data_IF_170448683051
#
_entry.id   IF_170448683051
#
_cell.length_a   1.000
_cell.length_b   1.000
_cell.length_c   1.000
_cell.angle_alpha   90.00
_cell.angle_beta   90.00
_cell.angle_gamma   90.00
#
_symmetry.space_group_name_H-M   'P 1'
#
loop_
_entity.id
_entity.type
_entity.pdbx_description
1 polymer ?
#
# COMPACT_ATOMS: atom_id res chain seq x y z
N UNK A 1 -3.75 0.55 -10.38
CA UNK A 1 -3.50 1.03 -8.70
C UNK A 1 -2.16 2.20 -9.40
N UNK A 2 -2.33 3.48 -8.82
CA UNK A 2 -2.11 4.75 -8.87
C UNK A 2 -0.88 4.68 -7.37
N UNK A 3 0.08 4.75 -7.65
CA UNK A 3 1.29 4.66 -6.04
C UNK A 3 2.19 5.77 -6.26
N UNK A 4 1.83 6.71 -5.32
CA UNK A 4 2.69 8.03 -4.90
C UNK A 4 3.60 7.74 -3.80
N UNK A 5 4.93 7.69 -3.69
CA UNK A 5 5.60 7.74 -2.52
C UNK A 5 6.89 9.23 -2.31
N UNK A 6 6.29 9.73 -1.39
CA UNK A 6 6.68 11.19 -1.02
C UNK A 6 8.09 11.22 -1.43
N UNK A 7 8.95 12.65 -1.59
CA UNK A 7 10.03 12.59 -1.31
C UNK A 7 11.14 12.49 -0.48
N UNK A 8 10.47 12.04 0.73
CA UNK A 8 10.99 11.92 2.25
C UNK A 8 11.66 10.23 2.29
N UNK A 9 11.94 10.19 1.28
CA UNK A 9 12.13 8.82 1.11
C UNK A 9 13.57 8.37 0.52
N UNK A 10 14.74 9.93 0.78
CA UNK A 10 15.82 9.58 0.17
C UNK A 10 16.18 9.40 -1.32
N UNK A 11 17.46 8.74 -1.69
CA UNK A 11 17.49 9.00 -3.76
C UNK A 11 16.56 8.18 -4.38
N UNK A 12 16.88 8.15 -5.59
CA UNK A 12 15.69 7.70 -6.52
C UNK A 12 15.82 6.33 -6.53
N UNK A 13 17.05 5.71 -6.57
CA UNK A 13 16.99 4.38 -6.58
C UNK A 13 16.67 3.30 -5.39
N UNK A 14 16.59 4.33 -4.65
CA UNK A 14 16.02 3.76 -3.13
C UNK A 14 14.20 3.65 -3.09
N UNK A 15 14.10 5.26 -3.44
CA UNK A 15 12.56 5.48 -3.91
C UNK A 15 11.90 4.41 -4.79
N UNK A 16 12.45 4.06 -5.56
CA UNK A 16 12.10 3.17 -6.76
C UNK A 16 12.12 1.54 -6.19
N UNK A 17 12.83 0.89 -5.03
CA UNK A 17 13.19 -0.03 -4.37
C UNK A 17 11.61 -0.48 -3.86
N UNK A 18 11.77 0.63 -3.27
CA UNK A 18 10.25 0.93 -2.09
C UNK A 18 9.32 0.49 -3.09
N UNK A 19 8.43 1.42 -3.78
CA UNK A 19 7.87 1.35 -4.89
C UNK A 19 7.61 -0.20 -5.83
N UNK A 20 8.52 -0.97 -5.84
CA UNK A 20 9.01 -2.26 -6.22
C UNK A 20 8.52 -3.38 -5.34
N UNK A 21 8.86 -3.07 -4.20
CA UNK A 21 8.35 -4.26 -3.04
C UNK A 21 7.14 -4.10 -2.96
N UNK A 22 6.67 -2.32 -3.40
CA UNK A 22 4.94 -2.30 -2.48
C UNK A 22 4.05 -2.82 -3.59
N UNK A 23 4.48 -2.60 -5.05
CA UNK A 23 3.95 -3.02 -6.26
C UNK A 23 3.76 -5.19 -5.77
N UNK A 24 5.02 -5.33 -5.60
CA UNK A 24 5.22 -6.40 -5.70
C UNK A 24 4.04 -7.42 -4.20
N UNK A 25 3.86 -6.50 -3.20
CA UNK A 25 3.25 -6.99 -2.02
C UNK A 25 1.46 -6.61 -2.63
N UNK A 26 0.99 -5.73 -3.62
CA UNK A 26 -0.35 -5.67 -4.09
C UNK A 26 -0.31 -6.51 -5.19
N UNK A 27 0.24 -6.54 -5.39
CA UNK A 27 0.52 -7.76 -7.37
C UNK A 27 -0.13 -9.41 -6.39
N UNK A 28 0.47 -10.02 -4.85
CA UNK A 28 0.38 -11.18 -4.72
C UNK A 28 -0.73 -11.01 -3.96
N UNK A 29 -1.21 -10.11 -3.09
CA UNK A 29 -2.53 -9.60 -2.76
C UNK A 29 -4.00 -9.39 -3.23
N UNK A 30 -3.65 -8.91 -4.93
CA UNK A 30 -5.23 -8.61 -5.83
C UNK A 30 -5.64 -9.06 -4.74
N UNK A 31 -6.17 -10.51 -4.78
CA UNK A 31 -7.39 -11.01 -4.14
C UNK A 31 -8.16 -10.11 -3.12
N UNK A 32 -7.06 -9.72 -2.02
CA UNK A 32 -7.69 -9.46 -0.61
C UNK A 32 -7.57 -7.50 -0.41
N UNK A 33 -7.36 -7.38 -2.08
CA UNK A 33 -6.91 -5.57 -1.95
C UNK A 33 -8.48 -5.62 -3.19
N UNK A 34 -8.94 -4.57 -2.63
CA UNK A 34 -10.50 -4.33 -3.45
C UNK A 34 -9.93 -3.25 -4.94
N UNK A 35 -10.53 -3.43 -5.57
CA UNK A 35 -10.63 -2.86 -6.85
C UNK A 35 -10.60 -1.51 -7.00
N UNK A 36 -9.73 0.13 -7.55
CA UNK A 36 -10.10 1.26 -7.99
C UNK A 36 -9.62 1.79 -6.43
N UNK A 37 -8.75 1.22 -5.69
CA UNK A 37 -8.14 2.09 -4.92
C UNK A 37 -6.66 2.88 -5.81
N UNK A 38 -6.32 4.11 -5.35
CA UNK A 38 -4.86 4.57 -5.34
C UNK A 38 -4.24 4.58 -3.88
N UNK A 39 -3.30 4.01 -4.02
CA UNK A 39 -2.60 4.25 -2.56
C UNK A 39 -1.15 5.25 -2.29
N UNK A 40 -1.60 6.02 -1.47
CA UNK A 40 -0.78 6.99 -0.88
C UNK A 40 0.52 6.37 -0.25
N UNK A 41 1.53 5.70 -0.19
CA UNK A 41 2.63 5.79 0.99
C UNK A 41 3.59 6.56 1.53
N UNK A 42 3.14 7.13 2.46
CA UNK A 42 4.05 8.03 3.42
C UNK A 42 4.86 7.04 4.31
N UNK A 43 6.70 7.08 3.87
CA UNK A 43 7.23 6.40 4.76
C UNK A 43 7.48 7.18 5.69
N UNK A 44 7.46 6.66 6.90
CA UNK A 44 7.91 7.74 8.40
C UNK A 44 9.29 8.19 8.28
N UNK A 45 9.48 8.85 8.79
CA UNK A 45 10.92 9.48 8.92
C UNK A 45 12.23 8.24 9.17
N UNK A 46 11.70 7.23 10.23
CA UNK A 46 12.51 6.89 10.96
C UNK A 46 12.70 5.20 10.08
N UNK A 47 12.11 5.09 8.87
CA UNK A 47 12.00 4.15 8.05
C UNK A 47 13.59 3.68 7.44
N UNK A 48 14.16 2.52 8.10
CA UNK A 48 15.04 2.68 6.74
C UNK A 48 14.94 2.02 5.70
N UNK A 49 15.14 2.23 4.71
CA UNK A 49 14.82 1.78 3.19
C UNK A 49 15.45 0.54 2.48
N UNK A 50 16.60 0.26 3.14
CA UNK A 50 17.41 -0.51 2.96
C UNK A 50 16.61 -1.33 3.90
N UNK A 51 16.00 -1.40 4.49
CA UNK A 51 15.57 -2.69 5.64
C UNK A 51 14.42 -2.76 5.14
N UNK A 52 13.97 -2.36 3.94
CA UNK A 52 12.52 -2.32 3.66
C UNK A 52 12.45 -3.65 2.89
N UNK A 53 11.62 -5.01 3.40
CA UNK A 53 11.05 -6.19 2.69
C UNK A 53 10.21 -6.72 2.77
N UNK A 54 9.60 -7.19 1.50
CA UNK A 54 8.10 -7.75 1.37
C UNK A 54 7.60 -8.16 2.80
N UNK A 55 8.36 -8.72 3.25
CA UNK A 55 7.23 -9.32 4.57
C UNK A 55 7.44 -8.02 5.64
N UNK A 56 8.10 -7.36 5.80
CA UNK A 56 7.74 -6.13 6.84
C UNK A 56 6.77 -4.97 5.70
N UNK A 57 6.61 -5.62 4.96
CA UNK A 57 5.32 -4.35 4.21
C UNK A 57 3.84 -5.14 4.14
N UNK A 58 4.19 -6.49 4.02
CA UNK A 58 3.08 -7.63 4.42
C UNK A 58 2.80 -7.48 6.04
N UNK A 59 3.38 -7.60 6.75
CA UNK A 59 2.92 -7.50 8.23
C UNK A 59 2.03 -6.41 8.68
N UNK A 60 2.36 -5.74 8.13
CA UNK A 60 2.58 -3.82 8.25
C UNK A 60 1.03 -3.46 7.51
N UNK A 61 1.42 -3.75 6.39
CA UNK A 61 -0.15 -3.20 5.39
C UNK A 61 -1.44 -4.02 5.30
N UNK A 62 -0.77 -5.11 5.40
CA UNK A 62 -2.27 -6.30 4.96
C UNK A 62 -3.02 -5.91 5.73
N UNK A 63 -3.11 -6.14 7.15
CA UNK A 63 -3.95 -5.62 8.05
C UNK A 63 -4.98 -4.22 7.83
N UNK A 64 -4.24 -3.23 7.82
CA UNK A 64 -4.54 -1.92 7.03
C UNK A 64 -5.39 -1.96 5.95
N UNK A 65 -5.12 -2.80 4.87
CA UNK A 65 -6.01 -2.98 3.63
C UNK A 65 -7.50 -3.57 4.29
N UNK A 66 -6.94 -4.69 4.51
CA UNK A 66 -8.20 -5.93 5.16
C UNK A 66 -9.02 -4.55 6.24
N UNK A 67 -8.47 -4.13 6.88
CA UNK A 67 -9.49 -3.10 7.72
C UNK A 67 -10.52 -2.39 6.73
N UNK A 68 -9.65 -1.54 6.10
CA UNK A 68 -10.03 -0.17 4.95
C UNK A 68 -11.23 -1.16 4.10
N UNK A 69 -10.71 -2.05 3.34
CA UNK A 69 -11.46 -2.81 2.34
C UNK A 69 -12.57 -3.70 3.00
N UNK A 70 -12.56 -3.60 4.34
CA UNK A 70 -13.72 -4.21 4.86
C UNK A 70 -14.95 -2.91 5.45
N UNK A 71 -14.57 -1.99 5.44
CA UNK A 71 -15.15 -0.58 5.65
C UNK A 71 -15.64 -0.30 4.51
N UNK A 72 -14.94 -0.08 3.19
CA UNK A 72 -15.64 0.25 1.81
C UNK A 72 -16.81 -0.60 1.59
N UNK A 73 -16.69 -2.10 1.77
CA UNK A 73 -17.96 -2.90 1.67
C UNK A 73 -19.31 -2.51 1.77
N UNK A 74 -18.94 -2.32 3.25
CA UNK A 74 -20.21 -1.43 3.80
C UNK A 74 -21.03 0.03 3.30
N UNK A 75 -20.26 0.79 2.41
CA UNK A 75 -20.83 2.06 1.87
C UNK A 75 -21.12 1.90 0.36
N UNK A 76 -20.79 1.22 -0.22
CA UNK A 76 -21.77 0.54 -1.96
C UNK A 76 -23.10 0.17 -1.56
N UNK A 77 -23.43 -0.22 -0.49
CA UNK A 77 -24.62 -0.48 0.10
C UNK A 77 -26.03 0.43 0.01
N UNK A 78 -25.48 1.62 -0.38
CA UNK A 78 -26.67 2.75 0.30
C UNK A 78 -26.87 3.60 -0.85
N UNK A 79 -26.70 3.03 -2.44
CA UNK A 79 -27.66 4.45 -3.58
C UNK A 79 -28.48 3.08 -4.21
N UNK A 80 -29.54 3.24 -3.24
CA UNK A 80 -31.01 2.67 -3.97
C UNK A 80 -31.96 3.73 -4.13
N UNK A 81 -33.14 3.82 -4.96
CA UNK A 81 -33.21 3.11 -6.21
C UNK A 81 -32.70 3.91 -7.50
#
# INVERSE_FOLDING_TARGET
>A
MGMAVTKKTGTAVVRNRVKRVIREFFRLNQREVCDGFDVVVVPKRSLNPERVSLDMVSQELLPIIQNVCGQLTQETGNEAP
#
